data_IF_885662204954
#
_entry.id   IF_885662204954
#
_cell.length_a   1.000
_cell.length_b   1.000
_cell.length_c   1.000
_cell.angle_alpha   90.00
_cell.angle_beta   90.00
_cell.angle_gamma   90.00
#
_symmetry.space_group_name_H-M   'P 1'
#
loop_
_entity.id
_entity.type
_entity.pdbx_description
1 polymer ?
#
# COMPACT_ATOMS: atom_id res chain seq x y z
N UNK A 1 12.56 -2.89 15.60
CA UNK A 1 12.95 -3.81 14.53
C UNK A 1 12.46 -3.10 13.49
N UNK A 2 13.35 -2.87 12.34
CA UNK A 2 13.36 -2.01 10.99
C UNK A 2 12.52 -2.48 10.40
N UNK A 3 12.21 -1.77 9.12
CA UNK A 3 11.04 -2.25 7.70
C UNK A 3 11.95 -3.14 7.40
N UNK A 4 13.00 -3.03 6.96
CA UNK A 4 13.88 -4.23 6.45
C UNK A 4 13.85 -5.55 6.97
N UNK A 5 13.46 -5.86 8.39
CA UNK A 5 13.70 -6.67 8.96
C UNK A 5 12.67 -7.61 8.89
N UNK A 6 11.48 -6.79 8.93
CA UNK A 6 9.81 -6.90 8.85
C UNK A 6 9.76 -7.74 7.63
N UNK A 7 9.93 -6.96 6.69
CA UNK A 7 9.61 -7.13 4.97
C UNK A 7 10.96 -8.92 4.52
N UNK A 8 11.95 -8.41 5.20
CA UNK A 8 12.81 -9.72 4.53
C UNK A 8 12.33 -11.01 5.03
N UNK A 9 11.61 -10.94 6.70
CA UNK A 9 11.48 -11.79 7.33
C UNK A 9 10.04 -12.64 7.20
N UNK A 10 9.17 -11.65 6.09
CA UNK A 10 8.06 -12.19 5.59
C UNK A 10 8.37 -12.70 4.03
N UNK A 11 9.39 -12.86 3.68
CA UNK A 11 9.55 -13.87 2.05
C UNK A 11 10.13 -15.32 2.52
N UNK A 12 10.09 -15.77 3.93
CA UNK A 12 9.58 -17.02 4.41
C UNK A 12 8.30 -17.69 3.77
N UNK A 13 7.66 -17.07 3.72
CA UNK A 13 5.99 -17.30 4.16
C UNK A 13 5.45 -16.87 2.34
N UNK A 14 5.14 -18.52 2.08
CA UNK A 14 4.33 -18.80 0.72
C UNK A 14 3.03 -17.77 0.28
N UNK A 15 2.59 -17.28 1.35
CA UNK A 15 1.40 -16.67 1.22
C UNK A 15 1.67 -15.02 1.18
N UNK A 16 3.12 -14.30 1.76
CA UNK A 16 3.31 -12.99 1.69
C UNK A 16 4.06 -12.93 0.05
N UNK A 17 3.79 -11.92 -0.22
CA UNK A 17 4.05 -11.57 -1.69
C UNK A 17 5.11 -10.04 -1.41
N UNK A 18 6.15 -9.92 -2.19
CA UNK A 18 6.77 -8.41 -1.69
C UNK A 18 7.07 -8.26 -3.25
N UNK A 19 7.26 -6.98 -3.39
CA UNK A 19 7.96 -5.92 -4.99
C UNK A 19 9.43 -6.17 -4.51
N UNK A 20 9.96 -5.58 -5.68
CA UNK A 20 11.32 -4.87 -5.55
C UNK A 20 11.08 -3.32 -5.61
N UNK A 21 12.00 -2.80 -5.21
CA UNK A 21 12.05 -1.04 -4.69
C UNK A 21 13.45 -0.52 -5.50
N UNK A 22 13.09 0.75 -6.01
CA UNK A 22 14.36 1.24 -6.56
C UNK A 22 15.85 1.13 -6.08
N UNK A 23 16.12 1.20 -4.80
CA UNK A 23 17.23 0.68 -4.01
C UNK A 23 17.82 -0.83 -3.95
N UNK A 24 16.97 -1.75 -4.61
CA UNK A 24 17.61 -2.94 -4.50
C UNK A 24 18.31 -3.31 -6.45
N UNK A 25 18.08 -2.01 -6.78
CA UNK A 25 19.23 -2.02 -8.02
C UNK A 25 18.41 -2.78 -9.45
N UNK A 26 18.79 -2.43 -10.79
CA UNK A 26 18.38 -2.71 -11.73
C UNK A 26 18.25 -3.88 -11.95
N UNK A 27 19.66 -4.80 -11.40
CA UNK A 27 19.36 -6.58 -11.57
C UNK A 27 18.31 -7.05 -10.69
N UNK A 28 18.04 -6.53 -9.62
CA UNK A 28 16.55 -6.62 -8.64
C UNK A 28 15.40 -6.73 -9.27
N UNK A 29 15.18 -5.41 -9.96
CA UNK A 29 13.86 -4.66 -10.83
C UNK A 29 13.94 -5.89 -12.45
N UNK A 30 14.83 -6.26 -12.93
CA UNK A 30 15.19 -7.45 -13.98
C UNK A 30 14.59 -8.51 -13.71
N UNK A 31 15.31 -8.99 -12.52
CA UNK A 31 14.57 -10.55 -12.24
C UNK A 31 13.20 -10.30 -11.62
N UNK A 32 13.01 -9.64 -11.12
CA UNK A 32 11.34 -9.59 -10.81
C UNK A 32 10.63 -8.93 -12.02
N UNK A 33 10.85 -8.18 -13.28
CA UNK A 33 10.21 -8.23 -14.00
C UNK A 33 9.99 -10.04 -14.84
N UNK A 34 11.25 -10.17 -15.53
CA UNK A 34 11.29 -11.59 -16.09
C UNK A 34 10.59 -12.86 -15.44
N UNK A 35 10.16 -12.75 -13.87
CA UNK A 35 9.27 -13.62 -13.16
C UNK A 35 8.09 -12.92 -13.50
N UNK A 36 7.42 -12.11 -13.71
CA UNK A 36 5.67 -11.26 -14.20
C UNK A 36 5.82 -11.51 -15.29
N UNK A 37 6.79 -11.09 -16.48
CA UNK A 37 6.14 -11.46 -17.73
C UNK A 37 7.11 -12.06 -18.30
N UNK A 38 6.81 -13.63 -18.36
CA UNK A 38 7.84 -15.11 -18.88
C UNK A 38 8.20 -14.44 -20.35
N UNK A 39 7.98 -13.79 -21.25
CA UNK A 39 8.36 -12.92 -22.65
C UNK A 39 9.63 -11.47 -22.28
N UNK A 40 10.02 -11.80 -20.96
CA UNK A 40 10.60 -10.36 -20.89
C UNK A 40 11.83 -10.52 -20.97
N UNK A 41 12.27 -10.05 -22.14
CA UNK A 41 14.13 -9.90 -22.81
C UNK A 41 15.35 -9.67 -22.00
N UNK A 42 16.33 -10.07 -21.82
CA UNK A 42 17.09 -9.34 -21.32
C UNK A 42 18.12 -8.67 -22.41
N UNK A 43 17.61 -8.08 -23.46
CA UNK A 43 18.13 -7.24 -24.05
C UNK A 43 17.21 -5.78 -24.25
N UNK A 44 16.32 -5.74 -23.12
CA UNK A 44 15.44 -5.15 -22.82
C UNK A 44 15.73 -4.11 -21.74
N UNK A 45 17.14 -3.82 -21.77
CA UNK A 45 17.48 -2.81 -20.44
C UNK A 45 16.83 -1.61 -20.55
N UNK A 46 16.68 -0.89 -21.90
CA UNK A 46 15.54 0.01 -21.90
C UNK A 46 14.63 0.00 -20.96
N UNK A 47 13.79 -0.86 -20.96
CA UNK A 47 12.74 -1.07 -19.88
C UNK A 47 12.94 -1.48 -18.48
N UNK A 48 14.06 -1.83 -18.30
CA UNK A 48 14.48 -1.59 -16.55
C UNK A 48 14.17 0.24 -16.18
N UNK A 49 15.37 0.66 -17.10
CA UNK A 49 15.25 1.82 -17.35
C UNK A 49 14.36 3.07 -16.81
N UNK A 50 13.31 2.47 -17.91
CA UNK A 50 11.77 2.91 -17.85
C UNK A 50 11.22 3.26 -16.72
N UNK A 51 11.28 1.51 -15.98
CA UNK A 51 10.61 0.90 -14.88
C UNK A 51 11.44 2.00 -13.54
N UNK A 52 12.57 2.15 -13.59
CA UNK A 52 13.05 2.95 -12.23
C UNK A 52 12.81 4.42 -12.51
N UNK A 53 12.63 4.94 -13.78
CA UNK A 53 12.91 6.33 -14.05
C UNK A 53 11.09 6.50 -13.72
N UNK A 54 10.55 5.67 -13.55
CA UNK A 54 8.64 5.69 -13.86
C UNK A 54 8.36 5.63 -11.58
N UNK A 55 9.16 4.71 -11.27
CA UNK A 55 9.18 5.00 -9.78
C UNK A 55 9.95 6.03 -9.12
N UNK A 56 10.50 6.77 -10.04
CA UNK A 56 11.50 8.08 -9.06
C UNK A 56 10.22 9.06 -9.31
N UNK A 57 9.39 9.06 -10.83
CA UNK A 57 8.75 10.26 -10.49
C UNK A 57 7.61 9.65 -10.14
N UNK A 58 7.15 8.70 -9.85
CA UNK A 58 5.82 8.23 -8.30
C UNK A 58 5.92 8.70 -7.35
N UNK A 59 7.29 8.33 -6.86
CA UNK A 59 7.71 9.05 -5.58
C UNK A 59 7.79 10.53 -5.46
N UNK A 60 8.17 11.40 -6.32
CA UNK A 60 8.43 12.39 -6.52
C UNK A 60 6.97 13.44 -6.29
N UNK A 61 6.01 12.66 -7.38
CA UNK A 61 4.57 12.86 -7.10
C UNK A 61 4.40 12.81 -5.75
N UNK A 62 3.79 11.86 -5.47
CA UNK A 62 3.67 11.46 -4.28
C UNK A 62 3.95 12.28 -2.86
N UNK A 63 5.87 12.56 -3.55
CA UNK A 63 5.90 13.57 -1.95
C UNK A 63 5.52 15.04 -2.32
N UNK A 64 5.07 15.41 -3.34
CA UNK A 64 4.27 16.80 -3.72
C UNK A 64 3.34 16.91 -3.35
N UNK A 65 2.51 15.81 -3.54
CA UNK A 65 1.06 14.96 -2.97
C UNK A 65 0.64 15.39 -1.68
N UNK A 66 1.51 14.94 -0.60
CA UNK A 66 1.13 14.66 0.52
C UNK A 66 1.70 16.48 1.54
N UNK A 67 2.38 17.17 0.85
CA UNK A 67 2.75 18.42 0.73
C UNK A 67 1.62 19.56 1.54
N UNK A 68 1.29 20.40 2.73
CA UNK A 68 2.71 20.61 3.75
C UNK A 68 3.36 19.69 4.28
N UNK A 69 2.58 18.19 4.35
CA UNK A 69 2.68 17.57 5.47
C UNK A 69 4.25 16.51 4.90
N UNK A 70 4.73 15.42 5.48
CA UNK A 70 5.96 14.90 5.23
C UNK A 70 5.37 13.29 5.39
N UNK A 71 5.80 12.41 4.33
CA UNK A 71 5.70 11.22 5.07
C UNK A 71 6.43 10.34 6.30
N UNK A 72 6.16 9.91 6.84
CA UNK A 72 6.85 9.07 7.90
C UNK A 72 8.22 8.08 7.39
N UNK A 73 9.29 8.66 7.67
CA UNK A 73 10.44 7.73 6.94
C UNK A 73 10.36 6.16 6.87
N UNK A 74 10.00 5.48 7.48
CA UNK A 74 9.66 4.26 7.64
C UNK A 74 9.03 3.63 6.38
N UNK A 75 7.68 4.34 5.98
CA UNK A 75 7.05 4.00 4.81
C UNK A 75 7.43 4.65 3.56
N UNK A 76 8.62 5.52 3.84
CA UNK A 76 9.63 6.14 2.77
C UNK A 76 9.87 5.13 2.09
N UNK A 77 10.74 4.23 3.59
CA UNK A 77 12.27 3.90 3.02
C UNK A 77 11.19 2.33 2.79
N UNK A 78 9.95 1.96 3.19
CA UNK A 78 9.73 0.74 2.77
C UNK A 78 9.24 1.36 1.23
N UNK A 79 8.67 2.53 0.29
CA UNK A 79 8.53 2.36 -1.01
C UNK A 79 9.54 1.95 -1.81
N UNK A 80 11.24 3.14 -1.05
CA UNK A 80 12.27 2.47 -1.94
C UNK A 80 12.88 1.58 -2.00
N UNK A 81 12.62 0.56 -1.06
CA UNK A 81 13.08 -0.78 -0.97
C UNK A 81 12.61 -1.87 -1.45
N UNK A 82 10.80 -1.86 -1.35
CA UNK A 82 10.15 -3.11 -1.02
C UNK A 82 9.35 -2.73 -2.39
N UNK A 83 9.06 -1.52 -2.67
CA UNK A 83 7.75 -1.34 -4.04
C UNK A 83 5.97 -1.94 -3.89
N UNK A 84 6.22 -2.62 -3.01
CA UNK A 84 4.66 -3.22 -1.90
C UNK A 84 4.67 -4.13 -1.75
N UNK A 85 3.23 -4.88 -1.19
CA UNK A 85 3.13 -5.88 -0.30
C UNK A 85 1.71 -6.00 -0.03
N UNK A 86 1.59 -7.88 -0.86
CA UNK A 86 0.55 -8.46 -0.12
C UNK A 86 0.89 -10.13 0.43
N UNK A 87 -0.52 -10.01 1.15
CA UNK A 87 -0.78 -11.04 2.00
C UNK A 87 -2.00 -11.79 1.31
N UNK A 88 -1.88 -12.86 0.89
CA UNK A 88 -2.82 -14.02 0.20
C UNK A 88 -3.85 -15.00 1.20
N UNK A 89 -4.26 -14.59 2.11
CA UNK A 89 -5.22 -15.36 3.28
C UNK A 89 -6.53 -16.10 2.44
N UNK A 90 -6.89 -17.03 3.19
CA UNK A 90 -8.03 -18.12 2.74
C UNK A 90 -9.18 -17.27 2.40
N UNK A 91 -9.63 -15.89 3.46
CA UNK A 91 -10.74 -15.88 3.01
C UNK A 91 -10.67 -13.86 2.79
N UNK A 92 -9.20 -13.25 2.75
CA UNK A 92 -8.85 -12.34 2.22
C UNK A 92 -7.80 -12.16 1.39
N UNK A 93 -7.60 -11.35 0.81
CA UNK A 93 -6.39 -10.12 0.23
C UNK A 93 -5.76 -9.07 0.73
N UNK A 94 -5.04 -8.65 1.63
CA UNK A 94 -4.40 -7.96 2.08
C UNK A 94 -3.00 -7.32 1.01
N UNK A 95 -3.22 -5.78 0.72
CA UNK A 95 -1.98 -5.37 0.12
C UNK A 95 -1.90 -3.90 0.82
N UNK A 96 -0.48 -3.42 0.77
CA UNK A 96 0.27 -2.49 0.91
C UNK A 96 0.29 -1.95 -0.69
N UNK A 97 0.01 -0.47 -0.71
CA UNK A 97 0.23 0.30 -2.00
C UNK A 97 1.88 0.65 -2.14
N UNK A 98 2.04 0.23 -2.89
CA UNK A 98 3.88 0.96 -3.12
C UNK A 98 3.79 1.11 -4.72
N UNK A 99 5.62 1.34 -4.75
CA UNK A 99 5.64 1.86 -5.93
C UNK A 99 7.14 0.81 -6.60
N UNK A 100 6.22 -0.59 -7.28
CA UNK A 100 7.09 -1.41 -7.98
C UNK A 100 6.36 -2.30 -8.84
N UNK A 101 6.38 -3.19 -9.58
CA UNK A 101 6.15 -3.26 -10.97
C UNK A 101 5.45 -4.50 -10.64
N UNK A 102 5.29 -5.71 -9.52
CA UNK A 102 4.57 -7.23 -9.60
C UNK A 102 3.94 -7.08 -8.97
N UNK A 103 3.85 -6.26 -7.74
CA UNK A 103 2.44 -6.44 -6.33
C UNK A 103 1.69 -5.59 -6.86
N UNK A 104 0.60 -6.24 -7.31
CA UNK A 104 -0.59 -5.93 -8.07
C UNK A 104 -0.69 -4.43 -8.39
N UNK A 105 0.19 -3.62 -8.99
CA UNK A 105 0.07 -2.21 -9.87
C UNK A 105 -0.79 -1.29 -9.00
N UNK A 106 -0.27 -1.07 -7.76
CA UNK A 106 -1.06 0.07 -6.65
C UNK A 106 0.11 0.83 -6.12
N UNK A 107 0.88 1.08 -7.37
CA UNK A 107 1.11 2.86 -7.78
C UNK A 107 1.67 3.05 -9.20
N UNK A 108 1.54 1.97 -9.98
CA UNK A 108 1.71 1.76 -11.49
C UNK A 108 0.92 2.72 -12.07
N UNK A 109 -0.62 2.91 -11.55
CA UNK A 109 -1.56 3.76 -12.26
C UNK A 109 -1.21 5.53 -11.96
N UNK A 110 -0.36 5.97 -10.69
CA UNK A 110 -0.70 7.35 -10.96
C UNK A 110 -0.21 8.09 -12.14
N UNK A 111 0.73 7.47 -13.32
CA UNK A 111 0.67 7.85 -14.64
C UNK A 111 -0.33 7.51 -15.76
N UNK A 112 -1.18 6.68 -15.54
CA UNK A 112 -1.79 5.79 -16.41
C UNK A 112 -3.17 6.49 -16.03
N UNK A 113 -4.00 7.26 -16.30
CA UNK A 113 -5.41 7.48 -16.79
C UNK A 113 -6.31 6.80 -16.03
N UNK A 114 -6.09 6.98 -14.51
CA UNK A 114 -7.25 6.40 -13.68
C UNK A 114 -7.00 7.40 -12.25
N UNK A 115 -7.79 8.76 -12.84
CA UNK A 115 -8.03 10.09 -12.09
C UNK A 115 -8.54 9.76 -10.36
N UNK A 116 -9.90 8.77 -10.84
CA UNK A 116 -10.57 8.52 -9.50
C UNK A 116 -9.77 7.47 -8.24
N UNK A 117 -8.58 7.46 -7.80
CA UNK A 117 -7.18 7.17 -6.92
C UNK A 117 -6.86 8.66 -6.79
N UNK A 118 -7.12 9.94 -7.39
CA UNK A 118 -6.29 10.78 -7.37
C UNK A 118 -7.26 11.78 -6.30
N UNK A 119 -8.87 11.53 -6.40
CA UNK A 119 -9.76 12.20 -6.09
C UNK A 119 -10.07 11.81 -4.96
N UNK A 120 -9.69 12.43 -4.02
CA UNK A 120 -10.35 12.85 -2.12
C UNK A 120 -9.74 12.01 -1.52
N UNK A 121 -8.61 12.30 -0.74
CA UNK A 121 -8.06 12.43 0.61
C UNK A 121 -7.69 13.89 0.89
N UNK A 122 -8.28 14.00 2.02
CA UNK A 122 -8.72 15.79 2.61
C UNK A 122 -6.88 15.75 2.98
N UNK A 123 -6.54 17.28 2.85
CA UNK A 123 -5.16 17.78 3.60
C UNK A 123 -4.53 16.60 4.47
N UNK A 124 -3.59 16.15 4.67
CA UNK A 124 -3.10 15.27 5.84
C UNK A 124 -3.60 13.53 5.64
N UNK A 125 -4.14 13.42 4.86
CA UNK A 125 -4.66 11.69 4.56
C UNK A 125 -3.98 10.85 3.60
N UNK A 126 -3.32 9.99 4.28
CA UNK A 126 -2.17 8.94 2.58
C UNK A 126 -2.76 7.48 2.49
N UNK A 127 -3.46 7.16 1.97
CA UNK A 127 -4.11 5.74 1.65
C UNK A 127 -2.55 4.97 1.82
N UNK A 128 -2.56 4.00 2.50
CA UNK A 128 -1.08 3.00 2.28
C UNK A 128 -1.61 1.43 2.16
N UNK A 129 -3.15 0.81 2.01
CA UNK A 129 -3.09 -0.29 2.29
C UNK A 129 -4.60 -0.59 1.56
N UNK A 130 -5.00 -1.71 1.43
CA UNK A 130 -6.26 -2.29 1.66
C UNK A 130 -6.52 -3.65 2.28
N UNK A 131 -7.56 -3.86 2.98
CA UNK A 131 -7.70 -5.69 2.94
C UNK A 131 -9.36 -5.77 2.37
N UNK A 132 -9.51 -6.80 1.47
CA UNK A 132 -10.32 -7.29 0.83
C UNK A 132 -11.08 -8.68 1.14
N UNK A 133 -12.18 -8.76 1.46
CA UNK A 133 -12.62 -9.84 2.11
C UNK A 133 -12.62 -10.77 0.38
N UNK A 134 -12.91 -11.92 0.78
CA UNK A 134 -13.66 -12.99 -0.42
C UNK A 134 -14.58 -13.86 0.25
N UNK A 135 -15.41 -13.46 1.11
CA UNK A 135 -16.90 -14.40 1.60
C UNK A 135 -17.39 -15.11 0.00
N UNK A 136 -17.85 -15.84 0.28
CA UNK A 136 -18.87 -16.38 -1.30
C UNK A 136 -19.27 -14.73 -2.03
N UNK A 137 -19.45 -15.46 -3.24
CA UNK A 137 -20.59 -14.39 -4.58
C UNK A 137 -20.88 -13.44 -3.97
N UNK A 138 -21.55 -13.64 -2.91
CA UNK A 138 -22.67 -12.36 -2.55
C UNK A 138 -21.81 -11.22 -1.36
N UNK A 139 -20.91 -11.27 -1.01
CA UNK A 139 -19.94 -10.46 -0.58
C UNK A 139 -18.27 -10.00 -0.51
N UNK A 140 -18.16 -10.43 -2.11
CA UNK A 140 -16.97 -9.87 -3.19
C UNK A 140 -17.15 -8.63 -2.79
N UNK A 141 -16.23 -8.09 -2.38
CA UNK A 141 -15.86 -6.61 -2.38
C UNK A 141 -16.15 -5.84 -1.17
N UNK A 142 -16.45 -6.59 0.03
CA UNK A 142 -16.00 -5.79 1.56
C UNK A 142 -14.80 -5.28 1.72
N UNK A 143 -14.45 -4.05 2.00
CA UNK A 143 -12.78 -3.57 1.80
C UNK A 143 -12.63 -2.72 3.23
N UNK A 144 -11.37 -2.61 3.70
CA UNK A 144 -10.96 -1.99 4.56
C UNK A 144 -10.00 -1.81 4.07
N UNK A 145 -9.66 0.00 4.30
CA UNK A 145 -8.71 0.88 3.53
C UNK A 145 -7.83 1.29 4.86
N UNK A 146 -6.69 1.86 4.53
CA UNK A 146 -5.67 1.92 5.84
C UNK A 146 -5.56 3.77 5.39
N UNK A 147 -5.07 4.49 5.92
CA UNK A 147 -4.87 5.71 5.82
C UNK A 147 -3.65 6.07 7.25
N UNK A 148 -2.75 6.85 6.74
CA UNK A 148 -1.76 7.69 7.58
C UNK A 148 -2.36 8.84 7.68
N UNK A 149 -2.36 9.35 8.81
CA UNK A 149 -2.35 10.33 9.28
C UNK A 149 -1.52 10.99 9.46
N UNK A 150 -1.08 11.95 8.15
CA UNK A 150 0.09 13.13 8.28
C UNK A 150 -0.67 14.37 8.76
N UNK A 151 -1.36 14.53 9.16
CA UNK A 151 -1.70 16.31 9.78
C UNK A 151 -1.69 15.97 11.10
N UNK A 152 -2.13 14.67 11.68
CA UNK A 152 -2.27 14.71 13.29
C UNK A 152 -3.50 14.93 13.51
N UNK A 153 -4.84 14.72 13.01
CA UNK A 153 -6.12 14.40 13.05
C UNK A 153 -6.64 13.90 14.56
N UNK A 154 -5.87 12.73 14.48
CA UNK A 154 -5.93 11.54 15.65
C UNK A 154 -4.79 11.70 16.20
N UNK A 155 -3.85 11.19 15.54
CA UNK A 155 -2.43 10.97 16.11
C UNK A 155 -1.53 10.75 15.00
N UNK A 156 -0.30 12.25 14.96
CA UNK A 156 0.76 11.89 13.63
C UNK A 156 1.32 10.97 13.29
N UNK A 157 1.04 10.26 12.21
CA UNK A 157 1.65 8.92 11.29
C UNK A 157 0.78 7.77 12.16
N UNK A 158 -0.44 7.80 12.97
CA UNK A 158 -1.05 6.48 13.24
C UNK A 158 -1.60 6.28 11.85
N UNK A 159 -1.84 4.48 11.76
CA UNK A 159 -2.70 4.22 10.79
C UNK A 159 -3.83 4.04 11.14
N UNK A 160 -4.78 4.47 10.57
CA UNK A 160 -6.53 3.88 10.27
C UNK A 160 -6.69 3.10 9.64
N UNK A 161 -8.01 2.71 9.90
CA UNK A 161 -8.97 1.36 9.17
C UNK A 161 -10.27 2.22 9.15
N UNK A 162 -10.75 2.01 7.62
CA UNK A 162 -12.17 2.49 7.79
C UNK A 162 -13.19 1.08 7.11
N UNK A 163 -14.19 0.56 7.34
CA UNK A 163 -14.45 -0.04 6.93
C UNK A 163 -14.61 -1.06 8.13
N UNK A 164 -15.63 -2.56 7.74
CA UNK A 164 -15.77 -3.21 6.33
C UNK A 164 -16.98 -2.43 5.37
N UNK A 165 -16.89 -2.03 4.39
CA UNK A 165 -18.13 -2.02 3.39
C UNK A 165 -17.82 -2.51 1.94
N UNK A 166 -19.43 -2.55 1.59
CA UNK A 166 -19.41 -3.44 0.08
C UNK A 166 -19.06 -2.70 -1.30
N UNK A 167 -18.18 -1.63 -1.21
CA UNK A 167 -17.41 -1.05 -2.28
C UNK A 167 -18.74 0.32 -3.08
N UNK A 168 -19.81 -0.07 -2.58
CA UNK A 168 -20.98 1.04 -3.12
C UNK A 168 -20.93 2.10 -3.16
N UNK A 169 -20.22 3.43 -1.67
CA UNK A 169 -20.66 4.41 -1.07
C UNK A 169 -19.18 4.81 -0.56
N UNK A 170 -18.71 5.72 -1.42
CA UNK A 170 -17.44 6.31 -0.80
C UNK A 170 -17.48 6.91 0.29
N UNK A 171 -17.97 6.17 1.34
CA UNK A 171 -17.71 6.47 3.12
C UNK A 171 -16.27 6.74 3.60
N UNK A 172 -14.88 6.36 3.24
CA UNK A 172 -14.18 7.05 3.35
C UNK A 172 -14.08 8.04 2.97
N UNK A 173 -14.39 8.88 2.19
CA UNK A 173 -14.62 10.29 1.77
C UNK A 173 -15.19 11.17 3.19
N UNK A 174 -16.69 10.71 3.39
CA UNK A 174 -17.40 10.82 4.90
C UNK A 174 -16.66 10.95 5.84
N UNK A 175 -16.21 10.34 6.35
CA UNK A 175 -15.32 9.69 6.82
C UNK A 175 -13.62 10.91 7.40
N UNK A 176 -12.89 10.99 6.15
CA UNK A 176 -12.06 11.32 6.31
C UNK A 176 -12.20 13.18 5.96
N UNK A 177 -13.49 13.57 5.92
CA UNK A 177 -13.93 15.20 6.24
C UNK A 177 -13.60 15.23 7.57
N UNK A 178 -14.41 14.53 8.26
CA UNK A 178 -14.54 14.73 10.04
C UNK A 178 -14.83 13.53 10.83
N UNK A 179 -13.74 13.15 11.09
CA UNK A 179 -12.96 11.70 11.69
C UNK A 179 -13.95 11.84 12.94
N UNK A 180 -13.88 13.39 13.66
CA UNK A 180 -14.31 12.94 14.93
C UNK A 180 -15.87 12.97 14.97
N UNK A 181 -16.10 13.56 13.57
CA UNK A 181 -17.87 12.93 13.89
C UNK A 181 -18.12 11.85 13.54
N UNK A 182 -17.22 11.01 13.24
CA UNK A 182 -17.40 9.42 12.31
C UNK A 182 -17.08 8.71 13.34
N UNK A 183 -17.07 8.80 15.10
CA UNK A 183 -15.83 7.50 15.55
C UNK A 183 -16.37 6.37 15.91
N UNK A 184 -17.73 5.63 15.07
CA UNK A 184 -17.99 4.54 14.69
C UNK A 184 -17.79 3.35 13.49
N UNK A 185 -16.88 4.34 12.59
CA UNK A 185 -16.54 4.13 10.91
C UNK A 185 -15.41 3.80 10.88
N UNK A 186 -14.55 4.51 11.48
CA UNK A 186 -12.97 4.33 11.54
C UNK A 186 -12.30 3.28 13.34
N UNK A 187 -11.33 2.95 12.92
CA UNK A 187 -10.70 2.37 14.22
C UNK A 187 -9.07 3.18 13.78
N UNK A 188 -7.86 3.63 14.97
CA UNK A 188 -6.80 3.62 14.61
C UNK A 188 -6.05 1.88 14.87
N UNK A 189 -5.28 1.76 13.97
CA UNK A 189 -4.85 0.15 13.92
C UNK A 189 -3.49 0.11 14.47
N UNK A 190 -2.82 1.23 14.44
CA UNK A 190 -1.60 1.18 15.44
C UNK A 190 -1.16 2.76 15.25
N UNK A 191 -0.01 2.78 15.82
CA UNK A 191 0.52 3.80 16.15
C UNK A 191 1.55 4.25 14.98
N UNK A 192 2.38 3.83 13.82
CA UNK A 192 2.66 4.30 13.01
C UNK A 192 2.69 3.01 11.61
N UNK A 193 3.15 3.31 10.62
CA UNK A 193 2.93 2.53 9.69
C UNK A 193 3.83 1.10 9.94
N UNK A 194 5.38 0.63 10.72
CA UNK A 194 6.10 -0.21 10.73
C UNK A 194 5.23 -0.61 11.75
N UNK A 195 4.55 -0.57 12.89
CA UNK A 195 3.66 -1.20 13.82
C UNK A 195 2.43 -1.88 13.16
N UNK A 196 2.06 -1.08 11.97
CA UNK A 196 0.97 -1.71 11.32
C UNK A 196 1.45 -2.68 10.66
N UNK A 197 2.45 -2.51 9.81
CA UNK A 197 3.00 -3.65 9.09
C UNK A 197 3.48 -5.16 9.62
N UNK A 198 3.25 -4.75 11.04
CA UNK A 198 4.08 -6.04 11.76
C UNK A 198 2.84 -6.87 12.09
N UNK A 199 1.36 -6.11 12.47
CA UNK A 199 -0.04 -6.60 12.66
C UNK A 199 -0.71 -7.23 11.62
N UNK A 200 0.16 -6.59 10.54
CA UNK A 200 -0.78 -7.14 8.91
C UNK A 200 0.30 -8.56 9.22
N UNK A 201 1.46 -8.82 8.95
CA UNK A 201 1.89 -10.33 8.88
C UNK A 201 1.72 -11.44 9.91
N UNK A 202 1.81 -10.89 11.26
CA UNK A 202 1.05 -11.51 12.13
C UNK A 202 0.06 -12.38 12.15
N UNK A 203 -0.96 -11.45 11.52
CA UNK A 203 -2.57 -11.98 11.30
C UNK A 203 -2.69 -12.37 9.78
N UNK A 204 -1.70 -12.80 9.33
CA UNK A 204 -1.87 -12.69 8.03
C UNK A 204 -3.03 -11.81 7.25
N UNK A 205 -3.05 -10.50 7.69
CA UNK A 205 -3.79 -9.71 7.34
C UNK A 205 -5.19 -9.20 7.79
N UNK A 206 -5.64 -10.24 8.70
CA UNK A 206 -6.99 -10.34 9.03
C UNK A 206 -7.05 -9.23 10.04
N UNK A 207 -6.00 -8.31 11.21
CA UNK A 207 -6.04 -7.51 11.65
C UNK A 207 -7.26 -7.40 13.01
N UNK A 208 -7.58 -8.51 13.42
CA UNK A 208 -8.69 -8.71 14.30
C UNK A 208 -10.20 -8.32 13.97
N UNK A 209 -9.97 -8.45 12.81
CA UNK A 209 -11.32 -8.53 11.90
C UNK A 209 -12.11 -10.44 11.79
N UNK A 210 -12.09 -10.55 13.05
CA UNK A 210 -13.23 -11.75 12.95
C UNK A 210 -14.35 -11.90 13.25
#
# INVERSE_FOLDING_TARGET
MSIADIVESSREFSWAHIDCGLHQGRKAILTHLQVQFEDYKEDEYSSVDLWVSWMQDALSELTKHVSPYQMPNDYKDFLEYYGGFAIDGIDCHFSVLGVGPMTENWYGNINADNHDLWNLGKAGWLKIGRLVFQRNHKYYGQRVLFYLDLAGFIQKNCVIAIGPWNGTDPKELVVLEDVRANPSLWKKTADSFGEWLINAIKTRGMFLYM
#
